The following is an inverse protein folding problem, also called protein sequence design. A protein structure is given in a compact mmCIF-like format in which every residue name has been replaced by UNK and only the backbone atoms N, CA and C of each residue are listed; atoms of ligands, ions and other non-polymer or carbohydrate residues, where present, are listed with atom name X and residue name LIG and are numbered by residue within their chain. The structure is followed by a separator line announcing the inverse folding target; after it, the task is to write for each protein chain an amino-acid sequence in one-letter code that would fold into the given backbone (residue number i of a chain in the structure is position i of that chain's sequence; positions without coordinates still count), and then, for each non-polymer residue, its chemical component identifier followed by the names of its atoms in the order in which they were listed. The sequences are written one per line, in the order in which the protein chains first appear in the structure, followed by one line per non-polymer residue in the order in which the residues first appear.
data_IF_034115536133
#
_entry.id   IF_034115536133
#
_cell.length_a   1.000
_cell.length_b   1.000
_cell.length_c   1.000
_cell.angle_alpha   90.00
_cell.angle_beta   90.00
_cell.angle_gamma   90.00
#
_symmetry.space_group_name_H-M   'P 1'
#
loop_
_entity.id
_entity.type
_entity.pdbx_description
1 polymer ?
#
# COMPACT_ATOMS: atom_id res chain seq x y z
N UNK A 1 -14.68 19.89 -6.26
CA UNK A 1 -13.57 19.00 -6.06
C UNK A 1 -13.81 18.39 -4.10
N UNK A 2 -14.08 16.62 -5.00
CA UNK A 2 -14.19 16.14 -3.54
C UNK A 2 -12.43 15.69 -2.56
N UNK A 3 -12.62 16.51 -1.66
CA UNK A 3 -11.14 16.17 -0.83
C UNK A 3 -10.56 14.75 -0.66
N UNK A 4 -9.84 14.15 -1.13
CA UNK A 4 -9.38 12.76 -0.81
C UNK A 4 -8.44 12.87 0.29
N UNK A 5 -9.42 12.21 1.32
CA UNK A 5 -8.27 12.02 2.45
C UNK A 5 -7.86 10.87 2.50
N UNK A 6 -6.23 10.83 2.22
CA UNK A 6 -5.13 9.91 2.98
C UNK A 6 -5.59 8.91 3.65
N UNK A 7 -5.64 7.12 3.53
CA UNK A 7 -5.87 6.41 4.41
C UNK A 7 -5.06 6.31 5.56
N UNK A 8 -5.32 6.29 7.02
CA UNK A 8 -4.69 6.64 8.15
C UNK A 8 -3.70 4.85 8.32
N UNK A 9 -3.94 3.78 7.49
CA UNK A 9 -3.07 2.48 7.45
C UNK A 9 -3.37 1.73 6.57
N UNK A 10 -2.20 0.84 6.47
CA UNK A 10 -2.72 -0.35 5.07
C UNK A 10 -3.95 -1.03 4.83
N UNK A 11 -4.39 -1.17 5.90
CA UNK A 11 -5.87 -1.72 5.74
C UNK A 11 -6.63 -1.03 5.83
N UNK A 12 -7.03 0.55 5.69
CA UNK A 12 -7.59 0.95 5.79
C UNK A 12 -7.43 1.70 4.15
N UNK A 13 -6.44 1.73 4.00
CA UNK A 13 -6.15 1.75 2.35
C UNK A 13 -6.81 0.67 1.20
N UNK A 14 -6.18 -0.82 2.40
CA UNK A 14 -6.96 -1.98 1.31
C UNK A 14 -8.24 -2.23 1.36
N UNK A 15 -9.13 -2.02 2.51
CA UNK A 15 -9.96 -1.67 2.94
C UNK A 15 -11.24 -0.99 1.73
N UNK A 16 -10.17 0.40 1.59
CA UNK A 16 -11.19 1.61 0.75
C UNK A 16 -10.97 0.86 -0.62
N UNK A 17 -9.97 0.33 -0.71
CA UNK A 17 -9.64 -0.23 -2.49
C UNK A 17 -10.70 -1.19 -2.89
N UNK A 18 -11.05 -2.10 -2.05
CA UNK A 18 -12.28 -3.13 -2.15
C UNK A 18 -13.39 -2.31 -2.07
N UNK A 19 -14.04 -1.48 -1.43
CA UNK A 19 -15.09 -0.86 -1.37
C UNK A 19 -14.90 -0.12 -2.75
N UNK A 20 -14.05 0.38 -2.74
CA UNK A 20 -13.99 0.89 -4.31
C UNK A 20 -14.72 0.27 -5.76
N UNK A 21 -13.67 -1.15 -5.61
CA UNK A 21 -13.80 -2.01 -6.58
C UNK A 21 -15.26 -2.56 -7.00
N UNK A 22 -15.99 -3.09 -5.77
CA UNK A 22 -17.17 -3.36 -5.61
C UNK A 22 -17.83 -2.42 -6.43
N UNK A 23 -17.93 -0.75 -6.14
CA UNK A 23 -18.38 0.27 -6.58
C UNK A 23 -18.45 0.62 -8.09
N UNK A 24 -17.36 -0.35 -8.64
CA UNK A 24 -16.91 0.03 -9.97
C UNK A 24 -17.40 -1.13 -10.32
N UNK A 25 -17.55 -2.33 -10.44
CA UNK A 25 -18.51 -3.35 -10.55
C UNK A 25 -19.98 -3.16 -10.55
N UNK A 26 -20.55 -2.10 -10.75
CA UNK A 26 -21.67 -1.71 -10.38
C UNK A 26 -22.25 -0.86 -11.74
N UNK A 27 -23.55 -1.38 -12.53
CA UNK A 27 -23.41 -0.90 -13.73
C UNK A 27 -24.26 0.54 -13.66
N UNK A 28 -24.21 1.54 -12.28
CA UNK A 28 -25.03 1.97 -12.20
C UNK A 28 -24.23 3.32 -12.17
N UNK A 29 -22.69 2.95 -12.12
CA UNK A 29 -21.76 4.18 -11.66
C UNK A 29 -21.40 5.55 -13.35
N UNK A 30 -22.02 6.47 -13.01
CA UNK A 30 -21.69 7.44 -13.77
C UNK A 30 -20.56 7.84 -14.20
N UNK A 31 -20.26 8.26 -15.72
CA UNK A 31 -18.97 8.43 -15.82
C UNK A 31 -17.77 8.87 -15.27
N UNK A 32 -18.36 10.30 -15.23
CA UNK A 32 -17.64 11.23 -13.99
C UNK A 32 -16.89 10.58 -12.40
N UNK A 33 -17.98 10.30 -12.12
CA UNK A 33 -18.01 8.97 -11.27
C UNK A 33 -16.86 8.17 -11.29
N UNK A 34 -16.46 6.93 -11.90
CA UNK A 34 -16.02 6.03 -12.59
C UNK A 34 -14.48 6.73 -12.51
N UNK A 35 -13.97 8.10 -13.49
CA UNK A 35 -12.89 8.77 -13.88
C UNK A 35 -12.33 8.70 -12.10
N UNK A 36 -13.09 9.59 -11.06
CA UNK A 36 -12.61 10.43 -10.20
C UNK A 36 -12.39 8.18 -8.89
N UNK A 37 -13.18 7.46 -9.42
CA UNK A 37 -13.19 6.25 -8.21
C UNK A 37 -11.62 6.05 -8.74
N UNK A 38 -11.54 5.95 -10.39
CA UNK A 38 -9.99 5.24 -10.86
C UNK A 38 -9.24 6.09 -10.45
N UNK A 39 -8.59 7.71 -10.37
CA UNK A 39 -8.24 8.09 -10.02
C UNK A 39 -7.32 7.89 -8.16
N UNK A 40 -8.74 8.20 -7.49
CA UNK A 40 -8.29 7.60 -5.94
C UNK A 40 -7.64 6.41 -5.69
N UNK A 41 -8.62 5.12 -6.95
CA UNK A 41 -7.75 3.74 -6.49
C UNK A 41 -6.08 3.81 -7.07
N UNK A 42 -5.83 4.22 -7.77
CA UNK A 42 -4.36 4.49 -8.19
C UNK A 42 -3.68 4.99 -7.18
N UNK A 43 -3.99 6.36 -5.99
CA UNK A 43 -3.50 7.07 -4.94
C UNK A 43 -3.28 5.81 -3.95
N UNK A 44 -4.60 5.02 -4.04
CA UNK A 44 -4.26 4.00 -3.01
C UNK A 44 -3.06 2.63 -3.01
N UNK A 45 -3.58 2.52 -4.44
CA UNK A 45 -2.28 1.65 -5.36
C UNK A 45 -1.00 1.88 -4.61
N UNK A 46 -0.70 3.09 -5.00
CA UNK A 46 0.42 3.69 -4.88
C UNK A 46 0.91 3.80 -2.90
N UNK A 47 0.14 3.96 -2.17
CA UNK A 47 0.41 4.27 -0.77
C UNK A 47 0.60 3.02 -0.03
N UNK A 48 -0.43 1.58 -0.78
CA UNK A 48 0.31 0.41 -0.44
C UNK A 48 1.18 0.08 -0.66
N UNK A 49 1.93 0.10 -2.10
CA UNK A 49 3.32 0.22 -2.56
C UNK A 49 4.28 0.38 -2.09
N UNK A 50 3.83 1.92 -1.31
CA UNK A 50 4.83 2.23 -0.61
C UNK A 50 4.95 1.79 0.95
N UNK A 51 4.02 1.68 1.33
CA UNK A 51 4.28 0.50 2.52
C UNK A 51 4.88 -0.57 2.69
N UNK A 52 4.74 -1.26 1.49
CA UNK A 52 5.30 -2.56 1.84
C UNK A 52 6.46 -2.53 1.25
N UNK A 53 7.41 -1.94 0.42
CA UNK A 53 8.26 -1.29 0.08
C UNK A 53 9.28 -0.80 1.27
N UNK A 54 8.27 -0.21 2.26
CA UNK A 54 8.99 0.50 3.42
C UNK A 54 9.61 -0.69 4.49
N UNK A 55 8.17 -1.48 4.49
CA UNK A 55 8.30 -2.86 5.45
C UNK A 55 9.57 -4.01 4.83
N UNK A 56 9.81 -3.91 3.35
CA UNK A 56 10.52 -4.70 2.92
C UNK A 56 12.08 -4.24 2.99
N UNK A 57 12.28 -2.92 3.27
CA UNK A 57 13.49 -2.38 3.39
C UNK A 57 14.12 -2.32 4.95
N UNK A 58 12.69 -2.40 5.44
CA UNK A 58 12.71 -2.68 7.39
C UNK A 58 13.57 -4.38 7.67
N UNK A 59 12.76 -5.01 6.96
CA UNK A 59 13.27 -6.26 6.89
C UNK A 59 14.88 -6.58 6.33
N UNK A 60 15.28 -6.03 5.70
CA UNK A 60 16.48 -6.27 4.64
C UNK A 60 17.44 -5.38 5.73
N UNK A 61 17.72 -4.84 6.19
CA UNK A 61 18.49 -4.15 7.07
C UNK A 61 18.19 -4.96 8.26
N UNK A 62 16.96 -5.05 8.64
CA UNK A 62 17.45 -6.28 9.98
C UNK A 62 18.20 -7.61 9.35
N UNK A 63 18.26 -8.24 8.43
CA UNK A 63 18.53 -9.68 8.40
C UNK A 63 19.82 -9.72 7.97
N UNK A 64 20.34 -8.38 7.26
CA UNK A 64 21.91 -7.73 7.04
C UNK A 64 22.38 -8.05 8.33
N UNK A 65 21.67 -6.95 9.37
CA UNK A 65 22.20 -6.71 10.50
C UNK A 65 22.45 -7.97 11.47
N UNK A 66 21.65 -9.30 11.71
CA UNK A 66 21.66 -10.54 12.07
C UNK A 66 22.52 -11.25 10.90
N UNK A 67 23.15 -11.36 9.91
CA UNK A 67 23.75 -11.71 8.85
C UNK A 67 25.16 -10.98 9.28
N UNK A 68 25.38 -9.79 10.09
CA UNK A 68 26.59 -9.08 10.23
C UNK A 68 27.24 -10.23 11.50
N UNK A 69 26.11 -10.19 12.40
CA UNK A 69 26.53 -10.74 13.83
C UNK A 69 26.82 -12.10 13.92
N UNK A 70 26.40 -13.00 13.03
CA UNK A 70 26.43 -14.36 12.50
C UNK A 70 27.69 -14.34 12.03
N UNK A 71 28.48 -13.64 11.38
CA UNK A 71 29.92 -13.25 10.59
C UNK A 71 30.43 -13.30 11.75
N UNK A 72 30.78 -12.41 12.85
CA UNK A 72 31.59 -11.87 14.00
C UNK A 72 31.51 -13.17 14.92
N UNK A 73 30.61 -14.12 15.13
CA UNK A 73 30.64 -15.12 16.28
C UNK A 73 31.14 -16.79 15.28
N UNK A 74 31.51 -16.65 13.97
CA UNK A 74 32.60 -17.73 13.65
C UNK A 74 33.66 -17.52 13.40
N UNK A 75 34.44 -16.35 13.76
CA UNK A 75 35.76 -16.14 13.57
C UNK A 75 36.62 -16.62 15.16
N UNK A 76 36.55 -17.62 15.81
CA UNK A 76 37.89 -18.38 16.57
C UNK A 76 37.47 -19.69 16.61
#
# INVERSE_FOLDING_TARGET
MKKFTQPKSFEDALKRLETLTQAMQSSEMPLEDALAAYQEGNELVKYCQAKLAEVEQKLQVLDAGELKELDLEQSE
#
